data_IF_818863905239
#
_entry.id   IF_818863905239
#
_cell.length_a   1.000
_cell.length_b   1.000
_cell.length_c   1.000
_cell.angle_alpha   90.00
_cell.angle_beta   90.00
_cell.angle_gamma   90.00
#
_symmetry.space_group_name_H-M   'P 1'
#
loop_
_entity.id
_entity.type
_entity.pdbx_description
1 polymer ?
#
# COMPACT_ATOMS: atom_id res chain seq x y z
N UNK A 1 -4.84 -6.39 1.83
CA UNK A 1 -3.62 -6.70 2.43
C UNK A 1 -3.21 -5.85 2.03
N UNK A 2 -1.47 -5.48 2.82
CA UNK A 2 -0.78 -4.94 2.22
C UNK A 2 0.41 -5.99 1.77
N UNK A 3 0.80 -4.69 0.87
CA UNK A 3 1.95 -6.01 -0.26
C UNK A 3 3.21 -5.75 0.92
N UNK A 4 4.27 -6.45 0.23
CA UNK A 4 5.47 -6.54 0.82
C UNK A 4 6.33 -4.75 0.63
N UNK A 5 6.83 -4.55 1.36
CA UNK A 5 7.62 -3.06 0.88
C UNK A 5 8.42 -3.38 0.13
N UNK A 6 8.78 -2.29 -0.42
CA UNK A 6 9.04 -1.51 -2.12
C UNK A 6 10.66 -1.63 -1.30
N UNK A 7 11.17 -1.20 -0.43
CA UNK A 7 12.58 -1.46 0.09
C UNK A 7 12.60 -1.78 1.62
N UNK A 8 13.57 -2.64 1.83
CA UNK A 8 13.99 -2.74 3.14
C UNK A 8 14.96 -2.15 4.09
N UNK A 9 15.21 -1.18 3.65
CA UNK A 9 16.42 -0.06 4.14
C UNK A 9 15.88 1.31 3.16
N UNK A 10 16.37 2.51 4.14
CA UNK A 10 16.31 3.92 3.56
C UNK A 10 14.99 4.41 4.14
N UNK A 11 14.75 5.38 3.44
CA UNK A 11 13.51 6.59 4.05
C UNK A 11 12.72 6.00 3.02
N UNK A 12 13.00 5.88 1.78
CA UNK A 12 12.21 5.76 0.50
C UNK A 12 11.03 4.75 0.44
N UNK A 13 10.96 3.67 1.15
CA UNK A 13 10.58 2.60 1.54
C UNK A 13 8.65 2.80 1.39
N UNK A 14 7.84 2.21 0.47
CA UNK A 14 6.45 2.33 0.57
C UNK A 14 5.56 0.64 0.42
N UNK A 15 4.61 0.75 1.27
CA UNK A 15 3.55 -0.83 0.60
C UNK A 15 2.41 0.05 0.09
N UNK A 16 1.92 -0.92 -0.87
CA UNK A 16 0.94 -0.91 -1.94
C UNK A 16 -0.34 -2.20 -0.86
N UNK A 17 -1.46 -1.65 -1.24
CA UNK A 17 -2.80 -1.92 -0.85
C UNK A 17 -3.34 -2.13 -2.04
N UNK A 18 -4.37 -3.36 -2.51
CA UNK A 18 -5.46 -2.96 -2.76
C UNK A 18 -6.73 -2.74 -2.48
N UNK A 19 -7.30 -0.93 -2.55
CA UNK A 19 -8.80 -0.53 -2.20
C UNK A 19 -9.78 -1.08 -3.31
N UNK A 20 -11.47 -1.99 -2.63
CA UNK A 20 -12.10 -1.73 -3.33
C UNK A 20 -13.60 -1.73 -3.37
N UNK A 21 -13.80 -1.09 -3.52
CA UNK A 21 -15.87 -0.50 -3.30
C UNK A 21 -16.10 -2.04 -3.33
N UNK A 22 -16.70 -2.05 -2.46
CA UNK A 22 -17.65 -3.59 -2.31
C UNK A 22 -19.11 -2.60 -1.59
N UNK A 23 -20.00 -3.22 -2.15
CA UNK A 23 -21.50 -3.37 -2.03
C UNK A 23 -22.17 -4.84 -1.49
N UNK A 24 -22.72 -4.34 0.09
CA UNK A 24 -23.26 -5.49 0.50
C UNK A 24 -24.79 -5.32 0.12
N UNK A 25 -25.07 -6.97 -0.26
CA UNK A 25 -26.47 -7.14 -0.47
C UNK A 25 -27.55 -8.15 0.79
N UNK A 26 -28.56 -7.98 -0.01
CA UNK A 26 -29.54 -8.32 1.66
C UNK A 26 -28.89 -10.12 1.53
N UNK A 27 -28.70 -10.58 0.22
CA UNK A 27 -28.80 -11.98 0.78
C UNK A 27 -27.14 -12.44 1.53
N UNK A 28 -26.42 -11.18 2.07
CA UNK A 28 -25.16 -11.87 2.85
C UNK A 28 -23.58 -11.80 1.75
N UNK A 29 -24.03 -11.40 0.34
CA UNK A 29 -23.22 -11.30 -0.70
C UNK A 29 -22.56 -10.10 -0.95
N UNK A 30 -21.09 -9.82 -1.28
CA UNK A 30 -20.62 -8.74 -1.21
C UNK A 30 -20.09 -8.48 -2.76
N UNK A 31 -20.20 -8.02 -3.28
CA UNK A 31 -19.95 -7.36 -4.58
C UNK A 31 -19.13 -6.32 -5.17
N UNK A 32 -18.32 -6.40 -5.73
CA UNK A 32 -17.37 -4.93 -6.13
C UNK A 32 -17.68 -3.93 -6.96
N UNK A 33 -18.21 -2.92 -6.86
CA UNK A 33 -18.70 -1.79 -7.60
C UNK A 33 -17.66 -0.52 -7.82
N UNK A 34 -17.87 -0.28 -8.88
CA UNK A 34 -17.19 1.25 -9.54
C UNK A 34 -17.24 2.29 -8.03
N UNK A 35 -15.75 3.15 -8.07
CA UNK A 35 -15.06 3.70 -6.63
C UNK A 35 -16.45 4.74 -6.71
N UNK A 36 -16.59 5.49 -7.94
CA UNK A 36 -17.72 6.38 -8.02
C UNK A 36 -19.11 6.48 -6.97
N UNK A 37 -19.36 5.09 -6.68
CA UNK A 37 -20.66 4.66 -5.94
C UNK A 37 -20.24 4.45 -4.23
N UNK A 38 -19.21 4.30 -3.98
CA UNK A 38 -18.43 4.71 -2.55
C UNK A 38 -18.85 5.54 -1.85
N UNK A 39 -19.54 6.35 -0.90
CA UNK A 39 -19.30 7.22 0.02
C UNK A 39 -18.11 6.91 0.85
N UNK A 40 -18.10 8.32 1.42
CA UNK A 40 -16.52 8.38 2.66
C UNK A 40 -15.47 8.30 1.84
N UNK A 41 -14.44 8.66 2.48
CA UNK A 41 -12.89 8.76 2.46
C UNK A 41 -12.13 7.45 1.88
N UNK A 42 -11.52 7.55 0.74
CA UNK A 42 -10.87 6.57 0.31
C UNK A 42 -10.03 6.31 0.97
N UNK A 43 -10.11 5.40 1.71
CA UNK A 43 -8.69 4.63 2.73
C UNK A 43 -7.18 5.00 1.81
N UNK A 44 -5.80 4.63 2.85
CA UNK A 44 -4.85 4.99 2.06
C UNK A 44 -4.40 3.81 0.82
N UNK A 45 -3.63 3.97 -0.35
CA UNK A 45 -3.81 2.61 -1.52
C UNK A 45 -2.03 2.71 -0.72
N UNK A 46 -1.61 3.55 -0.79
CA UNK A 46 0.35 3.57 -0.09
C UNK A 46 0.40 4.07 0.84
N UNK A 47 1.45 3.58 1.99
CA UNK A 47 1.87 3.95 2.51
C UNK A 47 3.42 3.90 2.89
N UNK A 48 4.19 4.46 3.81
CA UNK A 48 5.51 4.27 4.24
C UNK A 48 5.69 3.34 4.87
N UNK A 49 6.79 2.63 4.94
CA UNK A 49 7.63 1.54 5.40
C UNK A 49 8.85 1.57 5.58
N UNK A 50 9.53 0.26 6.26
CA UNK A 50 10.93 0.11 6.67
C UNK A 50 11.79 1.36 6.59
N UNK A 51 11.97 2.40 7.62
CA UNK A 51 12.41 3.85 7.58
C UNK A 51 13.56 3.40 8.74
N UNK A 52 14.45 2.34 7.93
CA UNK A 52 15.69 1.84 8.50
C UNK A 52 16.88 2.29 7.73
N UNK A 53 18.23 3.01 8.18
CA UNK A 53 19.19 2.83 7.94
C UNK A 53 19.53 2.17 6.96
N UNK A 54 19.85 2.14 5.55
CA UNK A 54 20.51 0.94 4.85
C UNK A 54 21.95 0.86 4.84
N UNK A 55 22.67 0.05 5.64
CA UNK A 55 24.22 -0.38 5.25
C UNK A 55 25.25 0.67 4.67
N UNK A 56 25.97 0.88 4.97
CA UNK A 56 27.10 1.42 4.27
C UNK A 56 27.77 0.59 2.89
N UNK A 57 28.04 1.19 2.07
CA UNK A 57 28.72 0.46 0.67
C UNK A 57 30.06 1.26 0.85
N UNK A 58 31.21 0.62 0.17
CA UNK A 58 32.48 1.31 0.11
C UNK A 58 32.29 1.42 -1.13
N UNK A 59 32.84 2.32 -1.88
CA UNK A 59 33.37 2.75 -3.25
C UNK A 59 34.58 2.88 -2.89
N UNK A 60 35.29 1.98 -4.28
CA UNK A 60 36.58 2.13 -4.27
C UNK A 60 36.87 3.90 -5.34
N UNK A 61 37.40 4.61 -4.35
CA UNK A 61 38.58 5.69 -4.68
C UNK A 61 39.45 5.28 -6.13
N UNK A 62 38.98 6.09 -7.04
CA UNK A 62 39.61 6.70 -8.30
C UNK A 62 40.68 8.00 -7.92
#
# INVERSE_FOLDING_TARGET
EWEHCTKTCGSLGFQIRTVRCVQFLHEGTNRSIHSKYCSGEKPEIRRPCNRVPCPAQWRTGV
#
